data_IF_900766308656
#
_entry.id   IF_900766308656
#
_cell.length_a   1.000
_cell.length_b   1.000
_cell.length_c   1.000
_cell.angle_alpha   90.00
_cell.angle_beta   90.00
_cell.angle_gamma   90.00
#
_symmetry.space_group_name_H-M   'P 1'
#
loop_
_entity.id
_entity.type
_entity.pdbx_description
1 polymer ?
#
# COMPACT_ATOMS: atom_id res chain seq x y z
N UNK A 1 1.38 -14.21 -4.31
CA UNK A 1 0.75 -12.78 -3.31
C UNK A 1 2.58 -12.04 -3.40
N UNK A 2 1.81 -10.89 -2.92
CA UNK A 2 2.83 -9.93 -3.18
C UNK A 2 3.50 -10.37 -1.50
N UNK A 3 5.31 -9.86 -1.56
CA UNK A 3 5.96 -9.56 -0.55
C UNK A 3 5.66 -8.07 -0.24
N UNK A 4 5.93 -8.20 1.41
CA UNK A 4 6.45 -6.84 2.16
C UNK A 4 7.13 -7.19 3.17
N UNK A 5 8.60 -5.44 2.88
CA UNK A 5 9.30 -5.37 3.79
C UNK A 5 8.79 -3.99 3.95
N UNK A 6 9.02 -3.55 5.64
CA UNK A 6 8.89 -2.88 5.73
C UNK A 6 10.38 -2.08 5.84
N UNK A 7 10.83 -0.89 4.97
CA UNK A 7 11.72 0.04 4.47
C UNK A 7 12.30 0.75 5.50
N UNK A 8 11.46 1.37 5.82
CA UNK A 8 11.52 2.11 7.39
C UNK A 8 10.48 2.23 7.85
N UNK A 9 10.59 2.89 9.51
CA UNK A 9 9.73 3.51 10.09
C UNK A 9 10.14 4.59 11.14
N UNK A 10 9.60 5.40 11.25
CA UNK A 10 10.34 6.18 12.18
C UNK A 10 8.81 7.60 12.78
N UNK A 11 8.84 7.65 14.05
CA UNK A 11 8.37 8.85 14.46
C UNK A 11 8.29 9.95 13.83
N UNK A 12 7.86 10.60 13.37
CA UNK A 12 7.80 12.00 13.07
C UNK A 12 7.79 13.39 14.02
N UNK A 13 9.10 14.20 14.19
CA UNK A 13 9.63 14.41 14.63
C UNK A 13 8.62 16.22 14.88
N UNK A 14 7.80 16.85 15.55
CA UNK A 14 6.96 17.97 15.52
C UNK A 14 5.56 17.49 14.86
N UNK A 15 5.61 16.34 14.76
CA UNK A 15 4.01 15.93 14.35
C UNK A 15 3.79 15.17 15.28
N UNK A 16 2.61 15.19 16.51
CA UNK A 16 2.54 14.61 17.17
C UNK A 16 1.75 13.75 17.30
N UNK A 17 2.18 12.23 17.86
CA UNK A 17 1.15 11.03 17.58
C UNK A 17 0.74 10.79 16.52
N UNK A 18 2.33 11.12 15.21
CA UNK A 18 2.41 10.40 13.76
C UNK A 18 3.65 9.73 13.71
N UNK A 19 3.64 8.48 13.45
CA UNK A 19 4.84 8.02 12.61
C UNK A 19 4.74 7.36 10.90
N UNK A 20 5.36 7.73 10.53
CA UNK A 20 5.85 7.20 9.09
C UNK A 20 6.47 5.65 8.89
N UNK A 21 5.80 4.76 7.96
CA UNK A 21 6.11 3.69 7.80
C UNK A 21 5.99 3.48 6.21
N UNK A 22 7.09 2.45 5.30
CA UNK A 22 7.27 2.68 4.67
C UNK A 22 7.36 1.21 4.06
N UNK A 23 6.73 0.61 3.62
CA UNK A 23 6.45 -0.75 2.48
C UNK A 23 7.31 -0.97 1.49
N UNK A 24 8.22 -1.56 1.44
CA UNK A 24 8.52 -2.04 -0.13
C UNK A 24 7.79 -3.22 -0.61
N UNK A 25 6.59 -3.02 -1.40
CA UNK A 25 5.95 -4.21 -2.11
C UNK A 25 6.41 -4.51 -3.27
N UNK A 26 7.20 -5.95 -3.12
CA UNK A 26 7.34 -6.71 -4.82
C UNK A 26 5.55 -7.63 -5.15
N UNK A 27 5.43 -7.62 -6.27
CA UNK A 27 4.53 -8.11 -6.53
C UNK A 27 5.15 -9.34 -7.79
N UNK A 28 4.81 -10.78 -7.72
CA UNK A 28 5.27 -11.81 -8.61
C UNK A 28 4.83 -11.54 -9.93
N UNK A 29 5.06 -12.44 -10.90
CA UNK A 29 4.02 -12.11 -12.45
C UNK A 29 2.68 -12.72 -11.70
N UNK A 30 1.51 -11.62 -12.14
CA UNK A 30 0.39 -11.64 -11.91
C UNK A 30 0.09 -11.94 -10.19
N UNK A 31 0.63 -11.27 -9.60
CA UNK A 31 0.85 -10.49 -8.49
C UNK A 31 -0.83 -9.96 -8.07
N UNK A 32 -1.36 -10.34 -6.85
CA UNK A 32 -1.92 -9.28 -6.57
C UNK A 32 -2.54 -8.91 -5.09
N UNK A 33 -2.58 -7.68 -4.36
CA UNK A 33 -2.97 -7.76 -3.19
C UNK A 33 -5.30 -7.56 -3.00
N UNK A 34 -5.47 -8.46 -2.24
CA UNK A 34 -6.84 -8.44 -2.07
C UNK A 34 -6.95 -7.36 -1.60
N UNK A 35 -8.34 -6.88 -2.01
CA UNK A 35 -9.13 -5.80 -1.40
C UNK A 35 -8.68 -5.12 -0.32
N UNK A 36 -8.47 -4.02 0.25
CA UNK A 36 -7.90 -3.62 2.06
C UNK A 36 -8.00 -2.19 1.81
N UNK A 37 -7.81 -1.96 3.20
CA UNK A 37 -7.82 -0.26 3.67
C UNK A 37 -6.61 -0.08 4.22
N UNK A 38 -6.43 0.78 4.33
CA UNK A 38 -5.13 1.89 5.25
C UNK A 38 -5.70 2.04 6.60
N UNK A 39 -6.74 1.57 7.03
CA UNK A 39 -7.29 2.79 8.59
C UNK A 39 -7.50 4.00 8.05
N UNK A 40 -6.32 4.50 9.05
CA UNK A 40 -6.34 6.03 9.15
C UNK A 40 -5.10 6.35 8.54
N UNK A 41 -4.93 5.70 7.72
CA UNK A 41 -2.81 6.55 7.18
C UNK A 41 -3.55 7.08 5.95
N UNK A 42 -2.53 7.81 5.38
CA UNK A 42 -2.32 8.80 4.40
C UNK A 42 -1.68 7.74 3.07
N UNK A 43 -1.43 7.28 2.42
CA UNK A 43 -0.23 7.24 1.53
C UNK A 43 0.21 7.50 0.32
N UNK A 44 0.88 7.58 0.39
CA UNK A 44 2.09 8.11 -1.13
C UNK A 44 2.23 6.89 -1.85
N UNK A 45 2.56 6.60 -2.50
CA UNK A 45 2.82 4.94 -3.16
C UNK A 45 3.61 5.73 -4.66
N UNK A 46 4.31 4.77 -4.72
CA UNK A 46 5.92 5.78 -6.23
C UNK A 46 6.47 3.83 -6.68
N UNK A 47 6.55 3.82 -7.89
CA UNK A 47 6.28 2.40 -8.98
C UNK A 47 8.08 2.41 -9.44
N UNK A 48 8.38 1.73 -8.60
CA UNK A 48 10.12 1.56 -8.78
C UNK A 48 10.74 0.13 -10.10
N UNK A 49 9.80 -0.37 -10.07
CA UNK A 49 9.74 -1.12 -11.12
C UNK A 49 8.37 -1.67 -11.49
N UNK A 50 8.30 -2.07 -13.44
CA UNK A 50 6.92 -2.42 -14.00
C UNK A 50 5.84 -1.49 -14.25
N UNK A 51 5.14 -2.21 -13.92
CA UNK A 51 3.42 -1.45 -13.89
C UNK A 51 2.30 -2.42 -13.45
N UNK A 52 1.68 -1.79 -12.73
CA UNK A 52 0.32 -1.70 -11.90
C UNK A 52 -0.86 -1.10 -12.08
N UNK A 53 -2.11 -2.37 -11.86
CA UNK A 53 -3.00 -1.84 -12.12
C UNK A 53 -3.35 -1.63 -10.91
N UNK A 54 -4.03 0.12 -10.61
CA UNK A 54 -4.88 0.12 -9.31
C UNK A 54 -6.19 0.65 -9.59
N UNK A 55 -6.73 0.47 -8.03
CA UNK A 55 -8.43 0.97 -8.59
C UNK A 55 -8.65 1.73 -7.15
N UNK A 56 -9.17 2.69 -6.96
CA UNK A 56 -9.54 2.68 -5.74
C UNK A 56 -11.05 3.24 -5.69
N UNK A 57 -11.60 3.15 -4.74
CA UNK A 57 -12.60 3.51 -4.22
C UNK A 57 -13.94 2.77 -5.66
N UNK A 58 -14.59 3.17 -5.88
CA UNK A 58 -15.75 3.24 -6.95
C UNK A 58 -14.91 4.00 -8.63
N UNK A 59 -13.85 4.72 -8.25
CA UNK A 59 -12.94 5.25 -9.34
C UNK A 59 -12.53 4.48 -10.51
N UNK A 60 -12.80 4.76 -11.66
CA UNK A 60 -11.75 3.78 -12.92
C UNK A 60 -10.79 3.32 -12.45
N UNK A 61 -10.05 2.02 -12.94
CA UNK A 61 -9.16 1.46 -12.87
C UNK A 61 -7.78 1.95 -13.50
N UNK A 62 -6.83 2.50 -13.11
CA UNK A 62 -5.76 3.08 -13.64
C UNK A 62 -4.72 2.17 -13.82
N UNK A 63 -3.60 1.96 -15.00
CA UNK A 63 -2.27 1.64 -15.28
C UNK A 63 -1.41 2.41 -14.92
N UNK A 64 -0.29 2.41 -13.73
CA UNK A 64 0.68 2.75 -13.35
C UNK A 64 2.08 2.33 -13.62
N UNK A 65 2.63 2.91 -15.14
CA UNK A 65 4.13 2.59 -14.89
C UNK A 65 4.75 2.88 -14.22
N UNK A 66 6.17 2.54 -14.66
CA UNK A 66 7.49 2.82 -13.47
C UNK A 66 7.79 4.48 -13.60
N UNK A 67 7.78 4.54 -12.44
CA UNK A 67 8.66 6.10 -12.16
C UNK A 67 6.57 6.89 -11.99
N UNK A 68 6.12 6.05 -12.26
CA UNK A 68 4.52 6.87 -11.79
C UNK A 68 4.15 6.33 -10.00
N UNK A 69 3.24 7.41 -9.80
CA UNK A 69 2.86 7.53 -8.30
C UNK A 69 1.35 7.61 -7.97
N UNK A 70 0.82 7.79 -6.79
CA UNK A 70 -0.40 8.16 -6.48
C UNK A 70 -0.75 8.30 -5.31
N UNK A 71 -2.02 8.59 -5.09
CA UNK A 71 -2.24 9.09 -3.13
C UNK A 71 -3.02 8.20 -2.55
N UNK A 72 -3.63 7.99 -1.70
CA UNK A 72 -4.85 6.79 -0.98
C UNK A 72 -5.01 7.83 0.43
N UNK A 73 -6.20 8.79 0.34
CA UNK A 73 -6.39 9.53 1.15
C UNK A 73 -7.04 8.33 2.70
N UNK A 74 -6.91 8.83 4.03
CA UNK A 74 -7.54 8.18 5.30
C UNK A 74 -8.80 7.21 4.74
N UNK A 75 -9.01 6.51 5.03
CA UNK A 75 -10.45 5.26 5.09
C UNK A 75 -10.28 5.00 3.27
N UNK A 76 -9.55 5.43 1.99
CA UNK A 76 -9.56 4.56 1.26
C UNK A 76 -9.90 2.97 0.69
N UNK A 77 -10.18 2.72 0.50
CA UNK A 77 -10.91 1.66 -0.32
C UNK A 77 -9.89 1.05 -1.68
N UNK A 78 -9.12 0.91 -1.69
CA UNK A 78 -7.79 0.13 -2.73
C UNK A 78 -8.45 -1.39 -3.17
N UNK A 79 -9.45 -1.40 -4.05
CA UNK A 79 -9.99 -2.55 -4.71
C UNK A 79 -9.29 -3.16 -5.49
N UNK A 80 -7.97 -2.63 -6.55
CA UNK A 80 -7.44 -3.74 -6.90
C UNK A 80 -6.23 -2.79 -7.29
N UNK A 81 -5.28 -4.00 -7.10
CA UNK A 81 -3.38 -3.49 -6.89
C UNK A 81 -2.97 -4.82 -7.53
N UNK A 82 -3.16 -4.74 -8.86
CA UNK A 82 -2.13 -6.43 -9.24
C UNK A 82 -1.22 -5.84 -10.36
N UNK A 83 -0.50 -6.55 -10.47
CA UNK A 83 1.11 -6.58 -11.25
C UNK A 83 0.07 -6.92 -12.74
N UNK A 84 0.39 -5.68 -13.83
CA UNK A 84 -0.16 -6.17 -15.15
C UNK A 84 1.10 -7.06 -16.23
N UNK A 85 2.29 -7.51 -15.93
CA UNK A 85 2.96 -8.62 -16.32
C UNK A 85 2.30 -9.94 -15.65
N UNK A 86 2.19 -11.02 -16.92
CA UNK A 86 2.38 -12.13 -16.69
C UNK A 86 3.57 -12.84 -16.36
N UNK A 87 4.78 -12.03 -17.01
CA UNK A 87 6.05 -12.66 -16.98
C UNK A 87 7.08 -11.91 -16.32
N UNK A 88 6.81 -10.64 -15.63
CA UNK A 88 7.84 -9.51 -15.08
C UNK A 88 7.26 -9.53 -13.55
N UNK A 89 8.34 -9.21 -12.76
CA UNK A 89 7.77 -8.58 -11.14
C UNK A 89 7.98 -7.37 -11.34
N UNK A 90 6.82 -7.07 -10.64
CA UNK A 90 6.49 -5.24 -10.58
C UNK A 90 6.91 -4.92 -8.98
N UNK A 91 7.69 -3.79 -8.56
CA UNK A 91 8.10 -3.06 -7.14
C UNK A 91 7.46 -2.10 -7.04
N UNK A 92 6.84 -1.57 -5.80
CA UNK A 92 6.77 -0.34 -5.69
C UNK A 92 6.99 0.00 -4.26
N UNK A 93 7.03 1.39 -3.80
CA UNK A 93 7.27 1.88 -2.55
C UNK A 93 6.24 2.71 -2.10
N UNK A 94 5.53 2.06 -0.96
CA UNK A 94 4.02 2.27 -0.29
C UNK A 94 4.64 3.28 0.98
N UNK A 95 4.57 4.67 1.02
CA UNK A 95 4.56 5.37 2.25
C UNK A 95 3.81 5.84 3.00
N UNK A 96 3.16 5.91 4.18
CA UNK A 96 2.01 5.51 4.67
C UNK A 96 2.49 6.68 6.46
N UNK A 97 1.62 7.48 6.40
CA UNK A 97 1.96 8.35 7.62
C UNK A 97 0.59 7.95 8.74
N UNK A 98 0.77 7.50 9.60
CA UNK A 98 -0.18 6.73 10.40
C UNK A 98 -0.34 7.32 12.22
N UNK A 99 -1.55 6.85 12.67
CA UNK A 99 -1.17 6.92 14.07
C UNK A 99 0.10 5.81 15.00
N UNK A 100 0.72 6.82 15.38
CA UNK A 100 2.06 6.05 16.66
C UNK A 100 1.49 5.14 17.62
N UNK A 101 0.03 5.13 18.18
CA UNK A 101 0.17 4.31 18.99
C UNK A 101 -0.95 3.11 18.02
N UNK A 102 -1.68 3.35 17.05
CA UNK A 102 -2.20 1.96 16.13
C UNK A 102 -1.49 1.43 15.80
N UNK A 103 -0.05 2.07 14.88
CA UNK A 103 0.88 1.26 14.42
C UNK A 103 1.58 0.65 15.62
N UNK A 104 2.02 1.25 16.68
CA UNK A 104 2.64 0.25 17.88
C UNK A 104 1.85 -0.78 18.12
N UNK A 105 0.49 -0.56 18.23
CA UNK A 105 -0.41 -1.33 19.14
C UNK A 105 -0.48 -2.89 18.04
N UNK A 106 -1.02 -2.34 17.14
CA UNK A 106 -1.39 -3.58 15.69
C UNK A 106 -0.28 -4.09 14.86
N UNK A 107 0.45 -2.96 14.46
CA UNK A 107 1.31 -3.59 13.63
C UNK A 107 1.23 -3.53 12.34
N UNK A 108 1.54 -4.01 11.48
CA UNK A 108 1.25 -4.30 10.06
C UNK A 108 -0.40 -4.10 10.28
N UNK A 109 -1.81 -5.01 11.11
CA UNK A 109 -2.66 -4.60 11.11
C UNK A 109 -3.50 -3.42 10.85
N UNK A 110 -2.39 -2.49 11.60
CA UNK A 110 -2.53 -0.97 11.59
C UNK A 110 -2.67 -0.13 10.44
N UNK A 111 -1.66 -0.90 9.12
CA UNK A 111 -1.48 -0.42 7.72
C UNK A 111 -2.50 -1.55 7.27
N UNK A 112 -2.98 -2.04 6.69
CA UNK A 112 -3.06 -2.92 5.83
C UNK A 112 -4.86 -4.16 6.44
N UNK A 113 -5.35 -3.52 6.47
CA UNK A 113 -6.82 -3.60 6.67
C UNK A 113 -7.81 -4.62 5.60
N UNK A 114 -7.52 -6.37 5.44
CA UNK A 114 -7.43 -6.51 4.18
C UNK A 114 -9.40 -6.84 4.46
N UNK A 115 -10.45 -7.08 3.71
CA UNK A 115 -11.61 -7.08 3.67
C UNK A 115 -12.06 -8.09 4.07
N UNK A 116 -12.95 -8.19 4.69
CA UNK A 116 -13.13 -9.84 5.82
C UNK A 116 -13.70 -11.14 4.76
N UNK A 117 -13.80 -10.70 3.48
CA UNK A 117 -14.57 -11.64 2.12
C UNK A 117 -13.21 -12.21 1.85
N UNK A 118 -12.04 -11.66 1.78
CA UNK A 118 -10.59 -12.38 1.60
C UNK A 118 -9.62 -12.52 2.58
N UNK A 119 -9.98 -12.54 3.99
CA UNK A 119 -9.00 -13.33 5.03
C UNK A 119 -9.26 -14.10 4.92
N UNK A 120 -8.58 -15.14 4.37
CA UNK A 120 -8.04 -16.66 4.89
C UNK A 120 -7.56 -16.97 6.17
#
# INVERSE_FOLDING_TARGET
MPSLEIAYSYKLIGILNKTIVSLRVEFPPNGSTPPHRHGGANVGAYVLKGTLLNKMNDDPMKTIEEGGSWFEAPGCHHRISDNASKTEPATLISTMVTDTEAFERDGMGALIQIDEEYRK
#
